data_IF_749038811967
#
_entry.id   IF_749038811967
#
_cell.length_a   1.000
_cell.length_b   1.000
_cell.length_c   1.000
_cell.angle_alpha   90.00
_cell.angle_beta   90.00
_cell.angle_gamma   90.00
#
_symmetry.space_group_name_H-M   'P 1'
#
loop_
_entity.id
_entity.type
_entity.pdbx_description
1 polymer ?
#
# COMPACT_ATOMS: atom_id res chain seq x y z
N UNK A 1 18.42 6.76 22.52
CA UNK A 1 16.92 6.99 22.21
C UNK A 1 16.06 5.88 20.77
N UNK A 2 15.17 5.37 21.21
CA UNK A 2 14.67 3.88 20.68
C UNK A 2 14.19 4.81 19.34
N UNK A 3 14.32 3.83 17.93
CA UNK A 3 13.89 4.61 16.84
C UNK A 3 12.39 5.21 16.15
N UNK A 4 11.41 4.76 17.35
CA UNK A 4 10.08 5.43 17.67
C UNK A 4 10.35 6.83 18.12
N UNK A 5 11.44 7.14 18.92
CA UNK A 5 11.43 8.75 19.60
C UNK A 5 12.22 9.18 18.28
N UNK A 6 12.72 8.81 17.24
CA UNK A 6 13.63 9.44 16.45
C UNK A 6 12.35 9.44 15.06
N UNK A 7 11.50 8.85 14.58
CA UNK A 7 10.68 8.91 13.93
C UNK A 7 9.36 10.04 14.08
N UNK A 8 9.03 9.89 15.37
CA UNK A 8 8.30 10.84 15.98
C UNK A 8 8.45 12.56 15.65
N UNK A 9 10.11 12.50 16.19
CA UNK A 9 10.89 14.02 16.16
C UNK A 9 10.76 13.88 14.70
N UNK A 10 11.12 13.50 13.57
CA UNK A 10 11.37 13.45 12.06
C UNK A 10 10.02 14.05 11.57
N UNK A 11 9.02 13.27 11.90
CA UNK A 11 7.38 13.76 11.32
C UNK A 11 7.26 15.16 12.00
N UNK A 12 7.71 15.61 13.17
CA UNK A 12 7.37 16.96 13.31
C UNK A 12 8.57 18.20 12.99
N UNK A 13 9.29 17.66 12.55
CA UNK A 13 10.68 18.45 11.96
C UNK A 13 10.82 18.73 10.30
N UNK A 14 9.93 18.16 10.13
CA UNK A 14 9.77 18.31 8.40
C UNK A 14 11.23 18.06 7.48
N UNK A 15 11.20 18.42 6.24
CA UNK A 15 13.26 18.50 5.63
C UNK A 15 13.67 18.97 6.21
N UNK A 16 13.30 19.95 7.33
CA UNK A 16 14.59 21.06 8.00
C UNK A 16 15.69 20.31 8.42
N UNK A 17 15.42 19.11 9.49
CA UNK A 17 16.00 18.21 10.01
C UNK A 17 17.08 17.33 8.88
N UNK A 18 16.75 17.21 7.65
CA UNK A 18 17.47 16.38 6.93
C UNK A 18 18.46 17.48 5.83
N UNK A 19 17.98 18.77 5.81
CA UNK A 19 18.76 19.89 5.26
C UNK A 19 20.52 19.70 6.59
N UNK A 20 19.86 19.64 7.51
CA UNK A 20 21.11 19.46 8.59
C UNK A 20 21.85 18.36 8.46
N UNK A 21 21.35 17.02 8.16
CA UNK A 21 22.12 15.73 8.24
C UNK A 21 22.43 15.92 7.02
N UNK A 22 22.88 16.41 5.74
CA UNK A 22 23.65 16.33 4.49
C UNK A 22 22.85 15.58 3.92
N UNK A 23 21.55 15.44 3.64
CA UNK A 23 20.67 14.22 2.73
C UNK A 23 19.66 15.40 2.20
N UNK A 24 20.34 15.42 0.75
CA UNK A 24 19.63 16.17 0.06
C UNK A 24 18.46 15.40 -0.48
N UNK A 25 17.08 15.10 0.14
CA UNK A 25 16.04 14.75 -0.29
C UNK A 25 15.36 15.33 -1.51
N UNK A 26 14.94 14.43 -2.63
CA UNK A 26 14.07 15.29 -3.51
C UNK A 26 12.72 15.94 -2.58
N UNK A 27 12.33 17.37 -3.52
CA UNK A 27 11.03 17.92 -2.90
C UNK A 27 10.14 17.05 -3.23
N UNK A 28 8.58 17.06 -2.28
CA UNK A 28 7.49 16.00 -2.01
C UNK A 28 7.11 16.20 -3.79
N UNK A 29 7.45 16.84 -4.52
CA UNK A 29 6.31 17.15 -6.03
C UNK A 29 7.28 16.40 -6.96
N UNK A 30 7.87 15.79 -6.47
CA UNK A 30 8.92 15.03 -7.22
C UNK A 30 7.88 13.56 -7.84
N UNK A 31 8.29 13.12 -9.17
CA UNK A 31 7.13 12.10 -9.24
C UNK A 31 7.89 10.77 -8.52
N UNK A 32 8.89 10.76 -8.06
CA UNK A 32 9.60 9.44 -7.02
C UNK A 32 8.72 9.25 -5.32
N UNK A 33 8.10 10.33 -5.33
CA UNK A 33 7.13 10.55 -4.07
C UNK A 33 5.94 10.46 -3.96
N UNK A 34 5.43 9.02 -3.19
CA UNK A 34 4.55 8.47 -3.54
C UNK A 34 2.89 9.99 -3.17
N UNK A 35 2.32 10.18 -3.71
CA UNK A 35 1.33 11.27 -3.54
C UNK A 35 0.25 10.82 -2.70
N UNK A 36 -0.22 9.40 -3.34
CA UNK A 36 -1.07 8.44 -2.11
C UNK A 36 -0.42 8.77 -0.72
N UNK A 37 0.62 8.81 0.03
CA UNK A 37 1.31 8.72 1.02
C UNK A 37 1.56 10.23 1.34
N UNK A 38 1.56 11.03 0.38
CA UNK A 38 0.92 12.20 0.99
C UNK A 38 -0.03 12.89 1.83
N UNK A 39 -0.86 12.14 1.54
CA UNK A 39 -2.84 12.56 1.83
C UNK A 39 -2.99 11.12 2.76
N UNK A 40 -2.65 10.41 2.34
CA UNK A 40 -2.19 9.19 3.72
C UNK A 40 -3.46 8.06 3.05
N UNK A 41 -3.17 7.73 1.93
CA UNK A 41 -4.11 6.83 1.11
C UNK A 41 -3.30 5.87 0.64
N UNK A 42 -2.26 5.62 0.82
CA UNK A 42 -1.29 4.94 -0.11
C UNK A 42 -1.86 3.13 0.16
N UNK A 43 -2.32 2.43 -0.40
CA UNK A 43 -2.73 1.26 0.01
C UNK A 43 -2.06 0.48 0.76
N UNK A 44 -0.88 0.07 0.54
CA UNK A 44 0.26 -0.35 1.24
C UNK A 44 0.36 0.22 2.75
N UNK A 45 0.40 1.51 3.07
CA UNK A 45 0.54 1.74 4.30
C UNK A 45 -1.01 2.19 5.43
N UNK A 46 -2.40 1.23 4.12
CA UNK A 46 -3.32 1.39 4.93
C UNK A 46 -3.46 -0.36 5.37
N UNK A 47 -2.69 -1.38 5.34
CA UNK A 47 -3.25 -2.61 5.46
C UNK A 47 -1.78 -3.49 5.72
N UNK A 48 -1.38 -2.44 6.92
CA UNK A 48 0.13 -3.30 7.36
C UNK A 48 -0.02 -4.85 7.81
N UNK A 49 0.81 -5.59 7.59
CA UNK A 49 0.71 -6.91 8.34
C UNK A 49 -0.29 -8.03 7.61
N UNK A 50 -0.97 -7.15 6.94
CA UNK A 50 -1.88 -7.87 6.42
C UNK A 50 -1.09 -8.77 5.05
N UNK A 51 -1.95 -9.71 4.94
CA UNK A 51 -1.79 -10.92 3.17
C UNK A 51 -2.09 -10.26 1.99
N UNK A 52 -2.72 -8.99 1.93
CA UNK A 52 -2.86 -8.22 1.26
C UNK A 52 -1.35 -7.63 0.57
N UNK A 53 -0.62 -7.17 1.61
CA UNK A 53 0.69 -6.17 1.77
C UNK A 53 1.39 -6.59 0.52
N UNK A 54 1.77 -7.85 0.21
CA UNK A 54 2.39 -8.36 -0.73
C UNK A 54 1.74 -8.33 -2.34
N UNK A 55 0.31 -7.74 -2.17
CA UNK A 55 -0.49 -7.61 -3.80
C UNK A 55 -0.58 -6.00 -4.02
N UNK A 56 -0.30 -5.18 -2.46
CA UNK A 56 -0.45 -3.59 -3.01
C UNK A 56 0.87 -2.83 -2.84
N UNK A 57 1.83 -3.86 -2.99
CA UNK A 57 3.21 -3.11 -3.14
C UNK A 57 3.04 -1.46 -3.74
N UNK A 58 3.83 -0.57 -2.71
CA UNK A 58 4.04 0.59 -3.19
C UNK A 58 5.88 0.83 -3.97
N UNK A 59 5.85 0.97 -4.78
CA UNK A 59 7.55 1.24 -5.50
C UNK A 59 8.17 2.74 -5.40
N UNK A 60 6.71 3.42 -4.32
CA UNK A 60 7.20 5.45 -4.91
C UNK A 60 7.84 5.35 -3.01
N UNK A 61 9.05 6.84 -3.05
CA UNK A 61 9.42 6.91 -1.43
C UNK A 61 8.34 7.43 -0.38
N UNK A 62 7.92 7.00 0.48
CA UNK A 62 7.32 7.06 1.60
C UNK A 62 7.67 7.64 2.76
N UNK A 63 8.53 9.20 2.67
CA UNK A 63 9.61 10.03 3.67
C UNK A 63 8.06 10.59 4.63
N UNK A 64 8.03 10.48 5.89
CA UNK A 64 7.41 11.03 6.39
C UNK A 64 7.59 12.79 6.56
N UNK A 65 9.06 13.46 6.60
CA UNK A 65 9.68 15.07 6.07
C UNK A 65 8.71 15.45 4.46
N UNK A 66 8.47 14.32 3.29
CA UNK A 66 7.24 15.00 2.56
C UNK A 66 6.28 15.02 2.80
N UNK A 67 5.48 14.27 3.70
CA UNK A 67 4.33 14.11 4.12
C UNK A 67 4.00 15.70 5.21
N UNK A 68 4.98 15.81 5.98
CA UNK A 68 5.28 17.35 6.36
C UNK A 68 4.73 18.73 5.73
N UNK A 69 5.74 18.22 5.08
CA UNK A 69 6.49 19.71 3.54
C UNK A 69 4.74 19.69 3.11
N UNK A 70 4.12 18.57 2.53
CA UNK A 70 2.54 18.70 2.10
C UNK A 70 1.63 18.97 2.40
N UNK A 71 1.48 18.37 3.88
CA UNK A 71 0.83 19.00 4.48
C UNK A 71 0.84 20.79 5.35
N UNK A 72 1.84 21.46 4.99
CA UNK A 72 2.34 23.28 5.29
C UNK A 72 1.69 23.16 3.78
N UNK A 73 2.69 22.68 2.40
CA UNK A 73 1.59 23.21 1.22
C UNK A 73 0.14 23.05 1.04
N UNK A 74 -0.46 21.96 1.61
CA UNK A 74 -2.03 21.72 1.25
C UNK A 74 -2.79 22.77 1.84
N UNK A 75 -2.38 23.95 2.92
CA UNK A 75 -2.70 24.92 3.75
C UNK A 75 -3.10 26.34 3.07
N UNK A 76 -2.22 26.67 2.40
CA UNK A 76 -1.53 27.68 1.35
C UNK A 76 -2.36 27.25 -0.03
N UNK A 77 -2.74 26.27 -0.37
CA UNK A 77 -2.89 25.69 -2.04
C UNK A 77 -3.35 24.25 -2.27
N UNK A 78 -4.62 24.20 -2.87
CA UNK A 78 -5.28 22.73 -2.85
C UNK A 78 -3.96 22.30 -4.41
N UNK A 79 -3.47 21.20 -3.79
CA UNK A 79 -2.66 20.65 -5.12
C UNK A 79 -3.26 18.98 -5.83
N UNK A 80 -4.45 18.91 -5.63
CA UNK A 80 -5.36 18.13 -6.14
C UNK A 80 -4.71 16.78 -6.55
N UNK A 81 -4.23 16.56 -5.62
CA UNK A 81 -3.25 14.67 -5.48
C UNK A 81 -4.59 13.59 -5.33
N UNK A 82 -5.34 13.94 -4.80
CA UNK A 82 -6.81 13.39 -4.49
C UNK A 82 -7.02 12.41 -5.50
N UNK A 83 -7.16 13.01 -6.64
CA UNK A 83 -7.53 12.24 -8.02
C UNK A 83 -6.64 11.48 -8.17
N UNK A 84 -4.95 11.70 -8.26
CA UNK A 84 -3.97 10.49 -8.20
C UNK A 84 -4.21 9.43 -7.32
N UNK A 85 -4.60 9.66 -6.37
CA UNK A 85 -4.89 8.75 -5.07
C UNK A 85 -5.83 7.97 -5.44
N UNK A 86 -6.69 8.65 -6.08
CA UNK A 86 -8.04 7.13 -6.21
C UNK A 86 -8.34 6.57 -7.03
N UNK A 87 -7.50 7.27 -8.31
CA UNK A 87 -6.19 6.13 -9.56
C UNK A 87 -6.01 5.13 -8.70
N UNK A 88 -4.82 5.29 -7.81
CA UNK A 88 -4.21 4.21 -6.98
C UNK A 88 -4.36 3.16 -6.54
N UNK A 89 -6.14 3.95 -5.82
CA UNK A 89 -6.96 3.07 -4.90
C UNK A 89 -7.57 2.41 -5.98
N UNK A 90 -8.11 2.78 -7.09
CA UNK A 90 -9.59 2.08 -7.65
C UNK A 90 -8.65 0.51 -8.45
N UNK A 91 -7.01 1.11 -8.85
CA UNK A 91 -6.34 -0.02 -9.74
C UNK A 91 -6.25 -1.30 -8.18
N UNK A 92 -5.50 -1.00 -7.05
CA UNK A 92 -5.63 -1.83 -6.22
C UNK A 92 -6.72 -2.42 -5.57
N UNK A 93 -7.54 -1.99 -5.17
CA UNK A 93 -8.89 -2.87 -5.47
C UNK A 93 -9.20 -3.72 -6.21
N UNK A 94 -9.09 -3.23 -7.58
CA UNK A 94 -9.39 -4.51 -8.52
C UNK A 94 -8.27 -5.35 -8.85
N UNK A 95 -7.14 -5.10 -8.36
CA UNK A 95 -5.46 -6.06 -8.09
C UNK A 95 -6.82 -7.40 -7.28
N UNK A 96 -6.92 -7.00 -5.74
CA UNK A 96 -7.59 -7.69 -4.96
C UNK A 96 -8.35 -8.31 -5.09
N UNK A 97 -9.57 -7.70 -6.01
CA UNK A 97 -10.74 -8.42 -6.41
C UNK A 97 -10.36 -9.52 -7.35
N UNK A 98 -9.77 -9.34 -8.04
CA UNK A 98 -9.20 -10.71 -9.28
C UNK A 98 -8.62 -11.85 -8.47
N UNK A 99 -7.79 -11.15 -7.28
CA UNK A 99 -7.33 -12.65 -6.10
C UNK A 99 -7.96 -12.93 -5.70
N UNK A 100 -9.12 -12.51 -4.71
CA UNK A 100 -10.11 -12.97 -4.51
C UNK A 100 -10.99 -14.03 -5.19
N UNK A 101 -11.20 -13.47 -6.88
CA UNK A 101 -11.68 -14.34 -7.36
C UNK A 101 -10.95 -15.57 -8.09
N UNK A 102 -9.95 -15.55 -8.22
CA UNK A 102 -8.50 -16.50 -8.65
C UNK A 102 -8.85 -17.75 -7.35
N UNK A 103 -8.94 -17.36 -5.91
CA UNK A 103 -8.54 -18.15 -4.68
C UNK A 103 -10.10 -18.82 -4.73
N UNK A 104 -11.27 -17.84 -5.02
CA UNK A 104 -12.29 -18.65 -4.96
C UNK A 104 -12.82 -20.06 -6.21
N UNK A 105 -12.01 -19.58 -6.91
CA UNK A 105 -11.81 -20.17 -8.32
C UNK A 105 -10.90 -22.03 -8.35
N UNK A 106 -9.79 -21.39 -7.11
CA UNK A 106 -9.21 -23.02 -6.74
C UNK A 106 -9.85 -23.63 -5.78
N UNK A 107 -10.67 -23.02 -5.00
CA UNK A 107 -11.44 -23.60 -3.82
C UNK A 107 -12.57 -24.24 -4.21
N UNK A 108 -13.23 -23.56 -5.04
CA UNK A 108 -14.52 -24.43 -6.05
C UNK A 108 -13.91 -25.42 -7.31
N UNK A 109 -12.70 -25.80 -7.55
CA UNK A 109 -11.87 -26.58 -8.07
C UNK A 109 -11.89 -27.42 -7.26
N UNK A 110 -10.95 -27.23 -6.23
CA UNK A 110 -10.63 -28.37 -5.38
C UNK A 110 -11.64 -29.60 -4.30
N UNK A 111 -12.93 -28.49 -4.31
CA UNK A 111 -14.07 -28.93 -3.79
C UNK A 111 -14.50 -30.18 -4.35
N UNK A 112 -14.36 -29.85 -6.09
CA UNK A 112 -14.99 -30.50 -6.86
C UNK A 112 -14.51 -31.67 -6.96
N UNK A 113 -13.30 -31.56 -7.29
CA UNK A 113 -12.15 -32.81 -7.22
C UNK A 113 -12.30 -33.48 -6.20
N UNK A 114 -12.46 -33.31 -5.11
CA UNK A 114 -12.81 -33.72 -3.40
C UNK A 114 -14.10 -34.71 -3.74
N UNK A 115 -15.28 -33.98 -4.34
CA UNK A 115 -16.15 -34.75 -4.05
C UNK A 115 -16.32 -35.99 -5.49
N UNK A 116 -15.41 -35.67 -6.34
CA UNK A 116 -15.13 -36.88 -7.68
C UNK A 116 -14.66 -38.26 -7.18
N UNK A 117 -13.76 -37.62 -6.36
CA UNK A 117 -12.81 -38.74 -6.15
C UNK A 117 -13.13 -39.61 -4.81
N UNK A 118 -13.86 -39.00 -3.72
CA UNK A 118 -15.13 -39.81 -2.70
C UNK A 118 -16.13 -40.13 -3.36
N UNK A 119 -16.64 -40.07 -4.68
CA UNK A 119 -17.44 -40.91 -5.09
C UNK A 119 -16.61 -41.93 -6.15
N UNK A 120 -16.01 -41.87 -6.33
CA UNK A 120 -15.19 -43.26 -7.29
C UNK A 120 -14.81 -44.29 -6.06
N UNK A 121 -14.07 -43.59 -4.94
CA UNK A 121 -14.00 -44.78 -3.66
C UNK A 121 -15.35 -44.94 -3.43
N UNK A 122 -16.34 -44.61 -3.39
CA UNK A 122 -17.50 -45.09 -3.07
C UNK A 122 -18.32 -45.95 -4.21
N UNK A 123 -17.74 -45.52 -5.08
CA UNK A 123 -18.31 -46.92 -6.26
C UNK A 123 -17.66 -48.11 -6.94
N UNK A 124 -16.68 -48.06 -6.08
CA UNK A 124 -15.94 -49.24 -6.10
C UNK A 124 -15.25 -49.59 -7.11
N UNK A 125 -14.42 -49.16 -7.42
CA UNK A 125 -12.78 -48.85 -8.24
C UNK A 125 -11.92 -49.33 -7.27
N UNK A 126 -11.74 -50.39 -6.55
CA UNK A 126 -11.05 -51.07 -6.11
C UNK A 126 -11.12 -52.62 -5.63
#
# INVERSE_FOLDING_TARGET
MTDVMRDMIAQLMGSQKEGEEGRDLPPYHHPSVCRAYLIGCCPYELVPDSRLQGLVSCRKTHEPAHKADFLKAQKERDHYYDVDAFDILENAIRIVDNEISRIKDKLDREAREQTDTAEAVKVGLF
#
